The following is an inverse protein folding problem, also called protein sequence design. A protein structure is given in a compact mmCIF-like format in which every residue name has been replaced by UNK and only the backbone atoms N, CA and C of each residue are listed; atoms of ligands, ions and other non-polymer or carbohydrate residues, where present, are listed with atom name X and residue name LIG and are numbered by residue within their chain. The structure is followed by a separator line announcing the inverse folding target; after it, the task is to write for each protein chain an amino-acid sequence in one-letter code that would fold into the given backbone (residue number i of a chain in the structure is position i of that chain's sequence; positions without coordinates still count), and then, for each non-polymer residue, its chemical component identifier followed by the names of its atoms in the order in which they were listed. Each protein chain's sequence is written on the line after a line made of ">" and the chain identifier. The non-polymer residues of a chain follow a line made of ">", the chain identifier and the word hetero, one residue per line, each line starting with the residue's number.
data_IF_775102472555
#
_entry.id   IF_775102472555
#
_cell.length_a   1.000
_cell.length_b   1.000
_cell.length_c   1.000
_cell.angle_alpha   90.00
_cell.angle_beta   90.00
_cell.angle_gamma   90.00
#
_symmetry.space_group_name_H-M   'P 1'
#
loop_
_entity.id
_entity.type
_entity.pdbx_description
1 polymer ?
#
# COMPACT_ATOMS: atom_id res chain seq x y z
N UNK A 1 -0.08 6.49 3.36
CA UNK A 1 -1.59 6.29 3.08
C UNK A 1 -2.10 5.82 4.06
N UNK A 2 -3.51 5.94 4.43
CA UNK A 2 -3.89 4.82 5.49
C UNK A 2 -5.60 4.75 4.52
N UNK A 3 -5.19 3.08 4.59
CA UNK A 3 -6.71 2.65 3.86
C UNK A 3 -7.13 1.19 4.70
N UNK A 4 -6.70 1.65 6.33
CA UNK A 4 -7.05 0.67 7.85
C UNK A 4 -8.52 0.44 7.27
N UNK A 5 -9.55 1.48 7.30
CA UNK A 5 -10.94 1.85 7.22
C UNK A 5 -11.17 1.73 5.69
N UNK A 6 -10.94 0.95 4.60
CA UNK A 6 -11.35 0.50 3.54
C UNK A 6 -11.65 -0.95 3.54
N UNK A 7 -12.90 -1.36 3.32
CA UNK A 7 -13.77 -2.91 3.12
C UNK A 7 -13.25 -3.13 1.51
N UNK A 8 -13.06 -2.64 0.74
CA UNK A 8 -12.85 -3.48 -0.12
C UNK A 8 -12.12 -2.53 -1.04
N UNK A 9 -11.37 -3.09 -2.13
CA UNK A 9 -10.19 -2.37 -3.37
C UNK A 9 -10.28 -3.54 -4.30
N UNK A 10 -10.87 -2.86 -5.84
CA UNK A 10 -11.19 -3.68 -6.59
C UNK A 10 -9.75 -3.56 -7.87
N UNK A 11 -9.86 -3.75 -8.73
CA UNK A 11 -8.54 -4.19 -9.92
C UNK A 11 -8.41 -2.28 -10.06
N UNK A 12 -9.25 -1.60 -10.68
CA UNK A 12 -8.85 -0.14 -10.60
C UNK A 12 -8.21 0.58 -9.18
N UNK A 13 -8.54 0.52 -8.63
CA UNK A 13 -7.97 0.85 -6.81
C UNK A 13 -6.43 0.01 -7.06
N UNK A 14 -6.02 -0.67 -7.86
CA UNK A 14 -5.08 -1.35 -7.06
C UNK A 14 -3.67 -0.94 -7.97
N UNK A 15 -4.22 -0.70 -9.34
CA UNK A 15 -3.54 0.05 -10.46
C UNK A 15 -3.45 1.79 -10.38
N UNK A 16 -4.56 2.54 -9.35
CA UNK A 16 -4.10 3.67 -8.70
C UNK A 16 -3.33 3.65 -7.70
N UNK A 17 -3.20 2.68 -7.21
CA UNK A 17 -1.90 2.37 -5.84
C UNK A 17 -0.58 2.19 -6.67
N UNK A 18 -0.60 0.87 -7.70
CA UNK A 18 0.87 1.12 -8.36
C UNK A 18 1.31 1.75 -8.95
N UNK A 19 0.67 2.94 -9.44
CA UNK A 19 0.74 4.24 -10.27
C UNK A 19 1.93 5.41 -9.39
N UNK A 20 0.90 5.21 -8.43
CA UNK A 20 1.44 5.92 -7.02
C UNK A 20 2.71 5.84 -6.58
N UNK A 21 2.89 4.51 -6.37
CA UNK A 21 4.22 3.69 -5.22
C UNK A 21 5.21 3.72 -6.63
N UNK A 22 4.99 3.39 -8.26
CA UNK A 22 5.56 4.09 -9.25
C UNK A 22 6.66 5.92 -9.30
N UNK A 23 5.57 6.72 -9.12
CA UNK A 23 5.71 7.61 -9.03
C UNK A 23 6.43 8.30 -7.27
N UNK A 24 5.67 7.71 -6.75
CA UNK A 24 7.01 7.59 -5.17
C UNK A 24 8.36 7.79 -5.60
N UNK A 25 8.31 6.45 -6.09
CA UNK A 25 10.04 5.97 -6.54
C UNK A 25 10.76 6.49 -7.43
N UNK A 26 10.10 6.99 -8.37
CA UNK A 26 10.63 7.72 -9.25
C UNK A 26 11.25 9.44 -8.90
N UNK A 27 10.38 9.87 -7.59
CA UNK A 27 10.76 10.79 -7.07
C UNK A 27 11.69 10.22 -6.24
N UNK A 28 12.51 9.31 -5.99
CA UNK A 28 13.08 9.19 -4.74
C UNK A 28 12.79 9.50 -3.29
N UNK A 29 11.50 9.17 -3.46
CA UNK A 29 10.67 9.02 -1.90
C UNK A 29 10.15 7.48 -1.86
N UNK A 30 9.70 7.26 -0.51
CA UNK A 30 8.93 5.79 -0.24
C UNK A 30 7.36 6.39 -0.17
N UNK A 31 6.67 4.99 -0.51
CA UNK A 31 5.07 4.96 -0.16
C UNK A 31 4.92 3.85 0.49
N UNK A 32 4.37 4.58 2.04
CA UNK A 32 3.46 3.22 2.79
C UNK A 32 2.11 3.51 3.12
N UNK A 33 1.74 2.04 2.83
CA UNK A 33 0.04 1.95 3.06
C UNK A 33 -0.23 1.16 4.05
N UNK A 34 -0.78 1.77 4.33
CA UNK A 34 -1.31 0.96 6.21
C UNK A 34 -2.81 0.04 5.63
N UNK A 35 -2.94 -0.77 5.88
CA UNK A 35 -4.02 -1.52 5.66
C UNK A 35 -4.63 -2.72 6.76
N UNK A 36 -6.04 -3.15 6.34
CA UNK A 36 -6.48 -3.86 7.02
C UNK A 36 -6.28 -5.62 6.41
N UNK A 37 -6.51 -6.75 7.36
CA UNK A 37 -6.42 -7.74 6.70
C UNK A 37 -6.97 -7.94 5.79
N UNK A 38 -8.14 -7.76 5.51
CA UNK A 38 -9.31 -7.93 4.27
C UNK A 38 -8.00 -7.25 3.20
N UNK A 39 -7.80 -5.76 3.04
CA UNK A 39 -7.27 -5.12 2.24
C UNK A 39 -5.98 -5.63 1.85
N UNK A 40 -5.05 -6.09 2.87
CA UNK A 40 -4.10 -7.21 2.50
C UNK A 40 -4.40 -8.18 2.09
N UNK A 41 -5.25 -9.02 1.96
CA UNK A 41 -5.12 -10.55 1.54
C UNK A 41 -5.76 -10.12 -0.30
N UNK A 42 -6.21 -8.93 -0.27
CA UNK A 42 -6.71 -8.63 -1.96
C UNK A 42 -5.46 -8.67 -2.59
N UNK A 43 -4.39 -7.55 -1.98
CA UNK A 43 -3.38 -7.27 -2.52
C UNK A 43 -2.13 -8.27 -2.85
N UNK A 44 -2.67 -9.59 -1.95
CA UNK A 44 -1.41 -10.47 -1.90
C UNK A 44 -1.60 -12.01 -3.04
N UNK A 45 -3.15 -12.08 -3.00
CA UNK A 45 -3.65 -12.79 -4.00
C UNK A 45 -2.97 -11.94 -5.74
N UNK A 46 -2.78 -10.92 -5.84
CA UNK A 46 -2.41 -10.70 -7.27
C UNK A 46 -0.85 -10.28 -7.17
N UNK A 47 -0.11 -10.80 -6.04
CA UNK A 47 1.36 -10.96 -4.99
C UNK A 47 2.04 -9.13 -5.68
N UNK A 48 1.52 -8.42 -4.99
CA UNK A 48 1.49 -7.20 -4.77
C UNK A 48 2.00 -6.47 -3.51
N UNK A 49 1.75 -7.12 -2.38
CA UNK A 49 2.74 -7.03 -1.43
C UNK A 49 3.75 -6.70 -1.17
N UNK A 50 4.87 -6.86 -2.04
CA UNK A 50 6.18 -6.29 -1.76
C UNK A 50 5.90 -5.33 -2.64
N UNK A 51 5.47 -5.12 -3.47
CA UNK A 51 5.73 -4.14 -4.38
C UNK A 51 5.11 -2.77 -3.72
N UNK A 52 3.95 -2.62 -3.25
CA UNK A 52 2.91 -2.04 -2.07
C UNK A 52 3.71 -1.58 -0.25
N UNK A 53 4.77 -1.48 -0.20
CA UNK A 53 5.07 -1.71 1.06
C UNK A 53 4.41 -1.90 1.98
N UNK A 54 3.18 -2.68 2.32
CA UNK A 54 2.27 -2.44 3.46
C UNK A 54 2.44 -2.79 4.53
N UNK A 55 1.82 -1.95 5.73
CA UNK A 55 1.65 -1.64 6.72
C UNK A 55 0.88 -2.13 7.66
N UNK A 56 0.66 -2.38 8.71
CA UNK A 56 -0.50 -3.15 9.78
C UNK A 56 -0.70 -1.78 10.99
N UNK A 57 0.32 -0.72 10.75
CA UNK A 57 -0.56 0.12 11.81
C UNK A 57 0.27 1.85 10.41
N UNK A 58 -0.20 2.97 11.15
CA UNK A 58 0.42 4.52 11.16
C UNK A 58 1.56 4.29 11.78
N UNK A 59 2.44 3.73 12.83
CA UNK A 59 3.34 4.41 13.62
C UNK A 59 4.14 3.03 12.69
N UNK A 60 4.00 1.73 12.35
CA UNK A 60 5.22 0.92 11.48
C UNK A 60 5.40 1.54 10.40
N UNK A 61 4.19 2.13 9.62
CA UNK A 61 4.76 2.90 8.72
C UNK A 61 5.52 4.14 8.51
N UNK A 62 5.61 5.17 9.59
CA UNK A 62 6.73 5.83 10.03
C UNK A 62 7.78 5.56 10.29
N UNK A 63 8.31 4.16 11.07
CA UNK A 63 9.22 3.62 11.06
C UNK A 63 9.82 3.48 9.77
N UNK A 64 8.86 2.88 8.95
CA UNK A 64 9.73 2.72 7.64
C UNK A 64 9.91 3.73 6.47
N UNK A 65 9.40 5.31 7.12
CA UNK A 65 10.02 6.33 6.15
C UNK A 65 11.36 6.70 6.01
N UNK A 66 12.17 6.37 5.24
CA UNK A 66 13.11 6.57 4.93
C UNK A 66 13.67 7.20 3.68
#
# INVERSE_FOLDING_TARGET
>A
MDLSQIDFIDSSGLGALVQLAKQAQTAEGTLQIVTNARVTQTVKLVRLEKFLSLQKSVEEALENVK
#
